data_IF_964444200180
#
_entry.id   IF_964444200180
#
_cell.length_a   1.000
_cell.length_b   1.000
_cell.length_c   1.000
_cell.angle_alpha   90.00
_cell.angle_beta   90.00
_cell.angle_gamma   90.00
#
_symmetry.space_group_name_H-M   'P 1'
#
loop_
_entity.id
_entity.type
_entity.pdbx_description
1 polymer ?
#
# COMPACT_ATOMS: atom_id res chain seq x y z
N UNK A 1 -1.50 4.46 10.98
CA UNK A 1 -3.01 5.88 11.03
C UNK A 1 -3.81 5.03 10.29
N UNK A 2 -4.73 5.37 10.08
CA UNK A 2 -6.08 4.76 10.05
C UNK A 2 -6.75 6.09 9.33
N UNK A 3 -7.33 5.55 7.75
CA UNK A 3 -8.10 6.69 6.98
C UNK A 3 -9.32 6.75 6.50
N UNK A 4 -10.25 7.30 6.76
CA UNK A 4 -12.30 7.22 6.43
C UNK A 4 -12.24 7.67 4.83
N UNK A 5 -12.67 6.56 4.26
CA UNK A 5 -13.29 6.58 2.62
C UNK A 5 -14.04 7.65 2.40
N UNK A 6 -13.94 9.05 1.59
CA UNK A 6 -14.56 10.22 1.57
C UNK A 6 -16.21 9.86 0.91
N UNK A 7 -16.23 8.52 -0.25
CA UNK A 7 -16.75 8.02 -0.76
C UNK A 7 -18.00 7.06 0.12
N UNK A 8 -17.66 5.91 0.72
CA UNK A 8 -18.44 5.41 1.75
C UNK A 8 -18.62 5.28 3.19
N UNK A 9 -17.44 6.44 3.88
CA UNK A 9 -17.33 6.13 5.31
C UNK A 9 -16.85 5.29 5.75
N UNK A 10 -16.73 4.54 5.33
CA UNK A 10 -15.83 3.25 6.19
C UNK A 10 -14.28 3.19 5.95
N UNK A 11 -13.53 2.44 6.76
CA UNK A 11 -12.02 2.33 6.63
C UNK A 11 -11.27 1.97 5.86
N UNK A 12 -10.32 2.74 5.19
CA UNK A 12 -9.80 2.83 4.20
C UNK A 12 -8.00 1.49 5.07
N UNK A 13 -7.28 0.56 3.79
CA UNK A 13 -6.18 0.08 4.19
C UNK A 13 -4.89 0.54 3.65
N UNK A 14 -3.99 0.61 4.18
CA UNK A 14 -2.95 1.00 3.38
C UNK A 14 -2.51 -0.21 2.29
N UNK A 15 -1.85 -0.30 0.96
CA UNK A 15 -1.80 -1.18 0.20
C UNK A 15 -0.40 -0.03 -1.05
N UNK A 16 0.43 -1.24 -1.15
CA UNK A 16 1.43 -0.88 -1.70
C UNK A 16 1.38 -0.98 -3.03
N UNK A 17 2.01 0.08 -3.75
CA UNK A 17 2.23 -0.49 -5.48
C UNK A 17 2.74 -1.16 -5.72
N UNK A 18 2.70 -1.52 -7.17
CA UNK A 18 3.97 -2.59 -8.00
C UNK A 18 4.67 -2.56 -8.10
N UNK A 19 5.60 -1.34 -7.88
CA UNK A 19 7.15 -0.82 -7.69
C UNK A 19 7.77 -0.22 -6.90
N UNK A 20 9.21 -0.11 -7.10
CA UNK A 20 10.13 -0.07 -6.00
C UNK A 20 11.09 1.10 -6.52
N UNK A 21 11.19 2.58 -6.03
CA UNK A 21 11.50 3.74 -6.37
C UNK A 21 13.08 3.29 -5.95
N UNK A 22 13.99 3.24 -6.56
CA UNK A 22 15.38 3.09 -6.72
C UNK A 22 16.18 4.42 -6.68
N UNK A 23 15.82 4.66 -5.02
CA UNK A 23 16.42 5.59 -4.18
C UNK A 23 17.43 5.27 -3.13
N UNK A 24 18.41 6.10 -2.61
CA UNK A 24 19.15 5.83 -1.03
C UNK A 24 18.48 6.18 0.07
N UNK A 25 18.12 5.55 0.82
CA UNK A 25 16.91 4.08 1.06
C UNK A 25 16.53 4.09 -0.05
N UNK A 26 16.22 2.29 -0.63
CA UNK A 26 15.01 2.29 -1.57
C UNK A 26 13.41 2.98 -0.61
N UNK A 27 12.49 3.24 -1.69
CA UNK A 27 11.20 3.86 -1.45
C UNK A 27 9.86 3.13 -2.05
N UNK A 28 9.45 2.43 -1.38
CA UNK A 28 7.94 1.45 -1.20
C UNK A 28 6.79 2.60 -1.49
N UNK A 29 6.27 3.15 -2.74
CA UNK A 29 5.01 3.96 -2.68
C UNK A 29 4.20 3.02 -2.38
N UNK A 30 3.11 3.53 -1.91
CA UNK A 30 1.75 3.04 -1.33
C UNK A 30 0.86 4.37 -1.63
N UNK A 31 -0.45 3.35 -1.35
CA UNK A 31 -2.00 4.24 -1.61
C UNK A 31 -3.01 3.60 -0.64
N UNK A 32 -3.88 4.68 -0.15
CA UNK A 32 -4.99 3.82 0.80
C UNK A 32 -5.48 3.18 -0.25
N UNK A 33 -6.65 2.02 -0.26
CA UNK A 33 -7.16 1.69 -0.83
C UNK A 33 -8.71 1.24 -0.06
N UNK A 34 -9.99 1.39 -0.72
CA UNK A 34 -11.18 1.08 0.12
C UNK A 34 -11.98 -0.04 -0.62
N UNK A 35 -12.48 -0.89 0.12
CA UNK A 35 -13.67 -1.91 -0.84
C UNK A 35 -14.54 -1.56 -1.82
N UNK A 36 -14.45 -0.16 -1.10
CA UNK A 36 -15.70 0.86 -2.45
C UNK A 36 -15.35 0.61 -3.99
N UNK A 37 -14.10 0.76 -4.24
CA UNK A 37 -13.36 0.89 -5.45
C UNK A 37 -12.42 2.14 -5.36
N UNK A 38 -12.84 3.00 -4.20
CA UNK A 38 -12.27 4.48 -3.88
C UNK A 38 -10.38 4.04 -3.66
N UNK A 39 -9.49 4.66 -4.45
CA UNK A 39 -8.32 5.03 -4.17
C UNK A 39 -7.93 6.28 -3.84
N UNK A 40 -6.67 6.23 -3.09
CA UNK A 40 -6.04 7.81 -2.88
C UNK A 40 -4.41 7.53 -2.77
N UNK A 41 -3.58 8.65 -3.63
CA UNK A 41 -2.57 8.08 -3.45
C UNK A 41 -2.38 8.63 -1.82
N UNK A 42 -0.96 7.80 -1.19
CA UNK A 42 -0.44 7.51 0.29
C UNK A 42 0.73 8.09 0.54
N UNK A 43 1.70 7.79 1.02
CA UNK A 43 3.46 8.75 0.72
C UNK A 43 4.17 7.05 0.02
N UNK A 44 5.21 7.63 0.74
CA UNK A 44 6.41 6.29 0.40
C UNK A 44 7.24 5.75 1.68
N UNK A 45 7.21 4.98 2.00
CA UNK A 45 7.60 4.01 3.62
C UNK A 45 9.35 3.90 2.60
N UNK A 46 10.35 3.80 3.50
CA UNK A 46 11.77 4.08 3.79
C UNK A 46 12.01 2.92 4.86
N UNK A 47 13.45 1.99 4.07
CA UNK A 47 13.64 0.90 5.26
C UNK A 47 13.13 -0.12 5.50
N UNK A 48 12.06 -1.15 4.64
CA UNK A 48 11.34 -1.93 4.72
C UNK A 48 12.96 -2.78 3.74
N UNK A 49 12.55 -3.88 4.41
CA UNK A 49 13.52 -4.73 3.54
C UNK A 49 12.48 -5.59 2.03
N UNK A 50 13.43 -5.29 1.07
CA UNK A 50 12.49 -6.09 -0.19
C UNK A 50 11.94 -7.49 0.41
N UNK A 51 12.77 -7.94 0.65
CA UNK A 51 11.98 -9.11 1.16
C UNK A 51 10.46 -9.39 1.87
N UNK A 52 10.54 -8.33 3.48
CA UNK A 52 9.10 -8.32 3.12
C UNK A 52 8.16 -7.59 3.09
N UNK A 53 8.01 -6.50 1.37
CA UNK A 53 7.86 -6.39 0.73
C UNK A 53 6.97 -7.41 -0.35
N UNK A 54 8.01 -7.70 -0.78
CA UNK A 54 7.59 -8.78 -1.80
C UNK A 54 6.74 -9.93 -1.40
N UNK A 55 6.86 -10.41 0.07
CA UNK A 55 6.17 -11.22 0.94
C UNK A 55 4.63 -10.96 1.29
N UNK A 56 4.70 -9.68 1.51
CA UNK A 56 3.31 -8.90 1.56
C UNK A 56 2.42 -8.81 0.29
N UNK A 57 3.31 -8.45 -0.94
CA UNK A 57 2.76 -8.67 -2.20
C UNK A 57 1.63 -10.02 -2.57
N UNK A 58 2.96 -11.16 -2.19
CA UNK A 58 2.50 -11.85 -2.95
C UNK A 58 0.99 -12.69 -1.83
N UNK A 59 1.07 -12.64 -0.36
CA UNK A 59 0.36 -12.98 0.36
C UNK A 59 -1.38 -12.09 0.03
N UNK A 60 -0.80 -10.90 -0.47
CA UNK A 60 -2.42 -10.15 -0.99
C UNK A 60 -2.63 -10.88 -2.26
N UNK A 61 -2.12 -11.29 -3.27
CA UNK A 61 -2.31 -12.17 -4.43
C UNK A 61 -2.86 -13.15 -4.16
N UNK A 62 -2.31 -14.21 -2.88
CA UNK A 62 -2.61 -15.53 -3.12
C UNK A 62 -3.34 -15.82 -1.84
N UNK A 63 -4.08 -14.70 -0.94
CA UNK A 63 -5.35 -14.38 -0.36
C UNK A 63 -6.61 -14.73 -1.18
N UNK A 64 -6.38 -15.83 -2.05
CA UNK A 64 -8.27 -16.42 -2.74
C UNK A 64 -8.92 -16.98 -1.91
#
# INVERSE_FOLDING_TARGET
MTKTCPQCGKQMIKRYENRVLLTNPPQYPWYWWCECGYTEKGGADRGILMEDFYYQQWEEVNKG
#
